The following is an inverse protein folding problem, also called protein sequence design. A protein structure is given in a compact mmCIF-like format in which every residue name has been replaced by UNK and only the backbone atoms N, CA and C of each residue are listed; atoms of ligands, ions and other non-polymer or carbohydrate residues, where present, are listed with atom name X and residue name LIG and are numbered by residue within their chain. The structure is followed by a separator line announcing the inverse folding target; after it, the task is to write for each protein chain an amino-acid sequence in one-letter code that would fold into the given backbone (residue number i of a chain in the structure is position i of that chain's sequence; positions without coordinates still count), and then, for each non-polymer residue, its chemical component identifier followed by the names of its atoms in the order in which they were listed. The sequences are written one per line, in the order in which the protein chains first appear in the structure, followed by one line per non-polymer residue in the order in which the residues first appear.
data_IF_102278626456
#
_entry.id   IF_102278626456
#
_cell.length_a   1.000
_cell.length_b   1.000
_cell.length_c   1.000
_cell.angle_alpha   90.00
_cell.angle_beta   90.00
_cell.angle_gamma   90.00
#
_symmetry.space_group_name_H-M   'P 1'
#
loop_
_entity.id
_entity.type
_entity.pdbx_description
1 polymer ?
#
# COMPACT_ATOMS: atom_id res chain seq x y z
N UNK A 1 11.97 23.52 -0.73
CA UNK A 1 11.62 23.17 0.56
C UNK A 1 12.00 21.44 0.55
N UNK A 2 12.64 20.86 1.95
CA UNK A 2 12.79 19.65 1.72
C UNK A 2 11.68 18.80 1.98
N UNK A 3 11.04 17.95 1.08
CA UNK A 3 10.16 17.05 1.45
C UNK A 3 9.78 16.28 2.96
N UNK A 4 8.84 17.25 3.96
CA UNK A 4 9.06 16.63 5.11
C UNK A 4 7.49 15.80 5.36
N UNK A 5 7.44 14.59 4.62
CA UNK A 5 6.96 13.42 4.85
C UNK A 5 7.21 12.56 5.89
N UNK A 6 6.77 12.49 6.68
CA UNK A 6 6.88 11.41 7.81
C UNK A 6 7.81 10.26 7.79
N UNK A 7 9.12 10.58 7.95
CA UNK A 7 10.13 9.21 7.96
C UNK A 7 9.67 9.18 9.33
N UNK A 8 8.81 8.04 9.56
CA UNK A 8 8.85 7.64 10.58
C UNK A 8 10.29 6.22 10.81
N UNK A 9 11.17 6.33 11.59
CA UNK A 9 12.35 5.86 11.65
C UNK A 9 12.26 4.55 12.46
N UNK A 10 13.20 3.71 12.45
CA UNK A 10 13.34 2.40 12.85
C UNK A 10 13.00 2.27 14.86
N UNK A 11 13.81 3.14 15.02
CA UNK A 11 13.78 3.45 16.96
C UNK A 11 12.51 4.35 17.06
N UNK A 12 12.36 4.70 16.68
CA UNK A 12 10.79 5.18 16.61
C UNK A 12 9.71 4.81 16.57
N UNK A 13 9.76 3.53 15.88
CA UNK A 13 8.68 2.51 15.76
C UNK A 13 9.24 1.56 17.27
N UNK A 14 10.33 1.39 17.75
CA UNK A 14 10.76 0.68 18.76
C UNK A 14 10.42 1.27 19.82
N UNK A 15 10.66 2.37 19.91
CA UNK A 15 9.98 3.26 21.15
C UNK A 15 8.52 3.24 21.41
N UNK A 16 7.98 3.62 20.29
CA UNK A 16 5.83 3.67 20.58
C UNK A 16 5.45 2.53 20.74
N UNK A 17 6.21 0.89 20.76
CA UNK A 17 5.83 0.00 21.70
C UNK A 17 5.70 -0.19 23.35
N UNK A 18 6.46 0.63 23.47
CA UNK A 18 6.62 0.57 25.00
C UNK A 18 5.88 2.44 25.46
N UNK A 19 5.85 2.94 24.86
CA UNK A 19 5.45 4.63 25.19
C UNK A 19 4.40 4.68 23.97
N UNK A 20 2.90 5.40 25.10
CA UNK A 20 1.79 5.63 24.49
C UNK A 20 1.91 7.12 24.05
N UNK A 21 2.44 7.45 24.42
CA UNK A 21 3.05 8.99 24.13
C UNK A 21 3.91 9.43 23.00
N UNK A 22 4.74 8.33 22.87
CA UNK A 22 5.59 8.21 21.44
C UNK A 22 4.39 7.94 20.38
N UNK A 23 3.90 6.59 20.79
CA UNK A 23 2.76 6.30 19.20
C UNK A 23 1.50 7.42 19.48
N UNK A 24 1.17 7.96 20.32
CA UNK A 24 0.42 9.36 19.79
C UNK A 24 1.02 10.22 18.95
N UNK A 25 2.22 10.70 19.15
CA UNK A 25 2.93 11.78 18.28
C UNK A 25 3.54 11.38 16.80
N UNK A 26 3.71 10.02 16.94
CA UNK A 26 3.69 9.02 15.48
C UNK A 26 2.40 9.05 14.47
N UNK A 27 1.30 8.38 15.66
CA UNK A 27 0.30 8.54 14.82
C UNK A 27 -0.46 10.24 14.08
N UNK A 28 0.09 11.45 15.29
CA UNK A 28 -0.65 12.75 14.54
C UNK A 28 0.18 12.86 13.23
N UNK A 29 1.96 12.31 13.54
CA UNK A 29 2.59 12.80 12.12
C UNK A 29 1.81 12.14 10.99
N UNK A 30 0.79 11.24 10.93
CA UNK A 30 0.90 10.04 10.34
C UNK A 30 -0.42 10.27 9.52
N UNK A 31 -1.55 11.12 10.12
CA UNK A 31 -2.77 11.66 10.47
C UNK A 31 -3.13 12.49 8.53
N UNK A 32 -2.34 12.89 8.17
CA UNK A 32 -2.36 13.85 6.98
C UNK A 32 -1.94 12.50 5.97
N UNK A 33 -1.33 11.68 6.22
CA UNK A 33 -0.93 10.64 5.34
C UNK A 33 -2.73 9.74 4.95
N UNK A 34 -2.96 9.20 6.53
CA UNK A 34 -3.75 7.94 6.48
C UNK A 34 -4.96 8.97 6.31
N UNK A 35 -5.64 10.26 6.23
CA UNK A 35 -6.68 11.19 5.81
C UNK A 35 -6.72 10.97 4.23
N UNK A 36 -5.64 11.34 3.75
CA UNK A 36 -5.28 11.50 2.14
C UNK A 36 -5.53 10.18 1.19
N UNK A 37 -5.40 8.76 2.85
CA UNK A 37 -5.56 7.27 1.69
C UNK A 37 -6.93 6.92 1.81
N UNK A 38 -7.50 7.17 2.64
CA UNK A 38 -8.69 7.30 3.08
C UNK A 38 -9.62 7.83 1.78
N UNK A 39 -9.26 9.38 1.54
CA UNK A 39 -9.84 10.43 0.38
C UNK A 39 -10.33 9.33 -0.85
N UNK A 40 -8.48 8.88 -0.97
CA UNK A 40 -8.23 8.05 -2.36
C UNK A 40 -8.98 6.73 -2.25
N UNK A 41 -9.16 6.23 -1.47
CA UNK A 41 -10.23 4.67 -1.20
C UNK A 41 -11.68 5.10 -1.29
N UNK A 42 -12.10 6.04 -0.74
CA UNK A 42 -13.37 6.25 -0.88
C UNK A 42 -13.76 6.52 -1.97
N UNK A 43 -12.52 7.17 -3.14
CA UNK A 43 -13.27 7.27 -4.70
C UNK A 43 -13.66 6.18 -5.24
N UNK A 44 -13.26 5.02 -5.09
CA UNK A 44 -13.43 2.99 -5.03
C UNK A 44 -15.03 3.00 -4.87
N UNK A 45 -15.05 3.44 -3.51
CA UNK A 45 -16.55 2.85 -2.83
C UNK A 45 -17.48 4.37 -1.94
N UNK A 46 -17.81 4.88 -2.90
CA UNK A 46 -18.59 6.24 -2.42
C UNK A 46 -19.25 6.06 -1.27
N UNK A 47 -19.88 5.53 -1.06
CA UNK A 47 -20.75 4.86 -0.04
C UNK A 47 -20.61 4.50 1.31
N UNK A 48 -19.11 4.24 1.65
CA UNK A 48 -18.27 4.57 2.79
C UNK A 48 -17.83 5.50 2.91
N UNK A 49 -18.37 6.18 4.58
CA UNK A 49 -18.11 7.37 4.84
C UNK A 49 -16.12 7.70 4.82
N UNK A 50 -15.56 8.59 4.42
CA UNK A 50 -14.06 9.04 4.55
C UNK A 50 -13.76 8.85 5.74
N UNK A 51 -14.60 9.65 7.03
CA UNK A 51 -14.24 9.45 8.33
C UNK A 51 -13.81 8.02 8.85
N UNK A 52 -15.07 6.68 8.54
CA UNK A 52 -15.19 5.53 8.70
C UNK A 52 -13.73 4.71 8.28
N UNK A 53 -13.01 5.24 6.83
CA UNK A 53 -12.17 4.30 6.52
C UNK A 53 -10.84 5.19 7.08
N UNK A 54 -10.93 6.21 6.74
CA UNK A 54 -9.47 6.78 8.17
C UNK A 54 -9.34 6.29 9.90
N UNK A 55 -10.87 6.26 10.41
CA UNK A 55 -10.40 5.32 11.97
C UNK A 55 -9.91 3.52 11.45
N UNK A 56 -10.18 2.82 10.20
CA UNK A 56 -9.32 2.04 9.96
C UNK A 56 -8.45 2.01 9.51
N UNK A 57 -7.59 3.08 9.08
CA UNK A 57 -6.56 3.06 8.43
C UNK A 57 -5.53 3.64 10.22
N UNK A 58 -6.34 4.27 11.02
CA UNK A 58 -5.50 4.62 11.89
C UNK A 58 -5.50 3.02 12.73
N UNK A 59 -6.57 2.45 12.86
CA UNK A 59 -6.02 1.16 14.04
C UNK A 59 -4.91 0.19 13.17
N UNK A 60 -5.21 0.24 11.75
CA UNK A 60 -4.14 -0.74 10.86
C UNK A 60 -2.88 0.02 11.64
N UNK A 61 -2.68 1.31 11.56
CA UNK A 61 -1.05 2.23 12.10
C UNK A 61 -0.66 1.21 12.98
N UNK A 62 -1.42 1.53 14.11
CA UNK A 62 -1.47 0.69 14.90
C UNK A 62 -1.46 -0.35 15.66
N UNK A 63 -1.22 -1.31 14.74
CA UNK A 63 -1.44 -3.07 14.45
C UNK A 63 0.11 -3.15 13.70
N UNK A 64 0.31 -2.26 12.91
CA UNK A 64 1.60 -2.07 12.37
C UNK A 64 3.09 -1.82 13.17
N UNK A 65 2.74 -0.71 13.98
CA UNK A 65 3.85 -0.24 15.20
C UNK A 65 4.28 -1.68 15.75
N UNK A 66 3.40 -2.53 15.79
CA UNK A 66 3.65 -3.80 17.19
C UNK A 66 4.11 -4.84 15.95
N UNK A 67 3.86 -5.05 14.76
CA UNK A 67 4.18 -6.22 13.70
C UNK A 67 5.33 -5.94 12.85
N UNK A 68 5.78 -4.46 12.27
CA UNK A 68 6.66 -4.36 11.66
C UNK A 68 7.58 -4.78 12.17
N UNK A 69 8.64 -5.28 11.13
CA UNK A 69 9.94 -5.91 11.43
C UNK A 69 11.20 -4.77 11.08
N UNK A 70 11.52 -4.29 11.76
CA UNK A 70 12.27 -3.11 12.17
C UNK A 70 13.79 -3.44 11.84
N UNK A 71 14.47 -4.28 11.30
CA UNK A 71 15.64 -5.19 11.03
C UNK A 71 15.59 -4.71 9.51
N UNK A 72 13.98 -4.49 8.44
CA UNK A 72 14.32 -4.38 7.54
C UNK A 72 13.76 -3.03 6.70
N UNK A 73 14.22 -2.01 8.06
CA UNK A 73 13.92 -0.47 7.70
C UNK A 73 14.56 -0.06 7.04
N UNK A 74 14.41 0.66 5.53
CA UNK A 74 15.49 1.71 4.58
C UNK A 74 15.31 3.19 4.63
N UNK A 75 16.42 3.42 5.34
CA UNK A 75 16.03 5.16 5.20
C UNK A 75 15.11 5.66 6.01
N UNK A 76 14.72 4.96 7.02
CA UNK A 76 13.47 5.57 7.34
C UNK A 76 12.12 5.53 7.04
N UNK A 77 11.97 5.18 5.71
CA UNK A 77 10.80 5.04 5.04
C UNK A 77 10.19 3.11 4.82
N UNK A 78 11.05 2.49 5.16
CA UNK A 78 10.57 1.16 5.60
C UNK A 78 9.05 0.61 6.38
N UNK A 79 9.13 1.73 7.16
CA UNK A 79 7.67 1.49 8.11
C UNK A 79 6.23 2.13 7.02
N UNK A 80 6.42 3.25 6.55
CA UNK A 80 5.50 3.64 5.75
C UNK A 80 5.06 3.15 4.32
N UNK A 81 6.38 2.63 4.00
CA UNK A 81 6.00 1.71 2.77
C UNK A 81 5.41 0.54 3.19
N UNK A 82 5.74 -0.18 4.36
CA UNK A 82 4.86 -1.29 4.86
C UNK A 82 3.29 -1.29 5.47
N UNK A 83 2.67 -0.09 6.05
CA UNK A 83 2.03 0.63 6.51
C UNK A 83 1.01 0.46 5.38
N UNK A 84 1.29 1.54 4.26
CA UNK A 84 0.44 1.63 2.52
C UNK A 84 0.49 0.33 2.55
N UNK A 85 1.55 -0.87 2.53
CA UNK A 85 0.77 -2.26 1.61
C UNK A 85 0.24 -2.89 2.67
N UNK A 86 -0.17 -2.91 4.00
CA UNK A 86 -0.82 -3.66 4.67
C UNK A 86 -2.19 -2.62 4.84
N UNK A 87 -2.47 -1.57 4.62
CA UNK A 87 -3.58 -0.66 4.71
C UNK A 87 -4.24 -1.12 3.43
N UNK A 88 -3.63 -1.46 1.90
CA UNK A 88 -4.14 -1.83 0.33
C UNK A 88 -4.64 -3.11 0.70
N UNK A 89 -3.86 -4.45 1.60
CA UNK A 89 -3.79 -5.72 1.50
C UNK A 89 -5.48 -5.96 2.32
N UNK A 90 -5.41 -5.20 3.66
CA UNK A 90 -6.41 -5.01 4.37
C UNK A 90 -8.12 -4.62 3.66
N UNK A 91 -7.85 -3.28 3.22
CA UNK A 91 -8.90 -2.83 1.85
C UNK A 91 -8.92 -3.78 1.05
N UNK A 92 -8.45 -4.41 0.31
CA UNK A 92 -8.54 -5.27 -0.51
C UNK A 92 -9.61 -6.47 -0.63
N UNK A 93 -9.10 -7.07 0.71
CA UNK A 93 -9.38 -8.35 1.72
C UNK A 93 -10.85 -7.79 2.13
N UNK A 94 -11.64 -6.65 2.53
CA UNK A 94 -12.51 -6.02 2.67
C UNK A 94 -13.03 -6.30 1.77
N UNK A 95 -13.14 -5.35 0.56
CA UNK A 95 -14.46 -5.51 -0.30
C UNK A 95 -14.54 -6.99 -1.22
N UNK A 96 -13.24 -7.34 -1.31
CA UNK A 96 -13.56 -9.03 -2.07
C UNK A 96 -14.39 -10.05 -1.04
N UNK A 97 -14.31 -9.80 0.33
CA UNK A 97 -15.61 -10.20 1.10
C UNK A 97 -17.15 -9.76 0.95
N UNK A 98 -17.24 -8.33 1.05
CA UNK A 98 -18.55 -7.73 0.29
C UNK A 98 -18.64 -8.27 -0.36
N UNK A 99 -17.97 -7.77 -1.99
CA UNK A 99 -18.07 -8.44 -3.08
C UNK A 99 -18.66 -9.93 -3.19
N UNK A 100 -17.80 -11.38 -2.37
CA UNK A 100 -18.60 -11.80 -1.71
C UNK A 100 -19.73 -12.36 -1.38
N UNK A 101 -20.11 -11.69 -0.53
CA UNK A 101 -20.97 -11.64 0.45
C UNK A 101 -22.68 -11.14 -0.42
N UNK A 102 -22.37 -9.86 -1.42
CA UNK A 102 -23.41 -9.78 -2.29
C UNK A 102 -23.11 -10.87 -3.80
N UNK A 103 -22.14 -10.95 -4.03
CA UNK A 103 -22.30 -12.25 -5.11
C UNK A 103 -23.34 -13.84 -4.71
N UNK A 104 -23.37 -13.73 -3.49
CA UNK A 104 -23.91 -14.99 -2.75
C UNK A 104 -25.55 -14.86 -3.27
N UNK A 105 -26.00 -14.20 -4.05
CA UNK A 105 -27.49 -13.47 -4.75
C UNK A 105 -27.30 -13.89 -6.46
N UNK A 106 -26.83 -14.26 -6.88
CA UNK A 106 -26.24 -14.57 -8.24
C UNK A 106 -25.63 -15.99 -7.99
N UNK A 107 -26.21 -17.23 -9.20
CA UNK A 107 -25.65 -18.46 -8.81
C UNK A 107 -24.22 -18.92 -9.98
N UNK A 108 -23.28 -19.27 -9.14
CA UNK A 108 -22.46 -19.48 -9.70
C UNK A 108 -21.74 -19.37 -11.34
N UNK A 109 -20.66 -18.89 -11.02
CA UNK A 109 -19.86 -18.78 -12.46
C UNK A 109 -18.49 -18.88 -11.83
N UNK A 110 -18.29 -20.33 -11.66
CA UNK A 110 -16.07 -20.74 -11.45
C UNK A 110 -15.59 -19.91 -11.03
N UNK A 111 -15.73 -19.76 -9.73
CA UNK A 111 -14.77 -19.18 -8.83
C UNK A 111 -13.72 -20.58 -8.37
N UNK A 112 -12.89 -20.77 -9.60
CA UNK A 112 -11.48 -21.50 -9.70
C UNK A 112 -10.75 -21.06 -8.25
N UNK A 113 -11.27 -22.05 -7.61
CA UNK A 113 -10.65 -21.57 -5.94
C UNK A 113 -9.15 -21.92 -6.39
N UNK A 114 -8.38 -21.00 -6.28
CA UNK A 114 -6.84 -20.25 -6.33
C UNK A 114 -6.47 -19.23 -5.08
N UNK A 115 -7.19 -19.33 -4.39
CA UNK A 115 -6.79 -18.79 -3.23
C UNK A 115 -5.38 -19.26 -2.82
N UNK A 116 -4.28 -19.79 -3.58
CA UNK A 116 -3.16 -20.49 -3.56
C UNK A 116 -2.04 -19.74 -4.18
N UNK A 117 -0.79 -19.56 -3.29
CA UNK A 117 0.27 -18.79 -3.44
C UNK A 117 0.76 -17.65 -4.29
N UNK A 118 0.59 -16.25 -3.24
CA UNK A 118 1.55 -15.36 -4.17
C UNK A 118 2.35 -15.58 -3.72
N UNK A 119 3.25 -16.18 -5.13
CA UNK A 119 4.77 -16.49 -5.11
C UNK A 119 5.22 -15.15 -4.75
N UNK A 120 6.86 -15.01 -4.50
CA UNK A 120 7.30 -13.79 -3.96
C UNK A 120 7.59 -13.04 -5.40
N UNK A 121 6.81 -11.98 -5.21
CA UNK A 121 6.68 -11.33 -6.46
C UNK A 121 8.25 -10.17 -6.51
N UNK A 122 8.68 -10.05 -5.32
CA UNK A 122 9.63 -9.20 -5.48
C UNK A 122 10.81 -8.94 -6.08
N UNK A 123 11.05 -10.23 -6.73
CA UNK A 123 12.50 -10.24 -7.33
C UNK A 123 12.05 -10.13 -8.68
N UNK A 124 10.75 -10.54 -9.33
CA UNK A 124 10.43 -10.00 -10.38
C UNK A 124 10.00 -8.37 -10.57
N UNK A 125 9.45 -7.65 -9.57
CA UNK A 125 8.96 -6.40 -9.74
C UNK A 125 10.91 -6.11 -9.49
N UNK A 126 11.50 -6.17 -9.28
CA UNK A 126 13.27 -5.52 -9.03
C UNK A 126 13.61 -5.53 -10.56
N UNK A 127 13.35 -6.71 -11.38
CA UNK A 127 13.75 -7.16 -12.57
C UNK A 127 12.90 -6.39 -13.44
N UNK A 128 11.89 -6.58 -13.46
CA UNK A 128 10.98 -5.61 -14.00
C UNK A 128 11.45 -3.86 -14.41
N UNK A 129 11.43 -3.41 -13.15
CA UNK A 129 11.86 -2.28 -12.77
C UNK A 129 13.62 -1.93 -13.04
N UNK A 130 14.27 -2.24 -13.22
CA UNK A 130 15.51 -2.62 -14.21
C UNK A 130 15.58 -2.29 -15.46
N UNK A 131 14.46 -3.13 -16.10
CA UNK A 131 14.27 -3.05 -17.48
C UNK A 131 13.50 -1.74 -17.89
N UNK A 132 13.35 -0.87 -17.08
CA UNK A 132 12.90 0.20 -17.37
C UNK A 132 13.64 0.93 -17.60
N UNK A 133 13.11 2.23 -18.66
CA UNK A 133 14.53 3.42 -19.12
C UNK A 133 14.80 4.12 -17.67
N UNK A 134 15.78 5.16 -17.07
CA UNK A 134 15.74 5.69 -16.04
C UNK A 134 14.73 6.65 -15.60
N UNK A 135 14.39 7.23 -16.65
CA UNK A 135 13.43 8.22 -16.43
C UNK A 135 11.82 7.53 -16.39
N UNK A 136 11.21 6.34 -17.03
CA UNK A 136 10.36 5.44 -16.33
C UNK A 136 10.17 4.58 -15.05
N UNK A 137 11.62 5.06 -14.63
CA UNK A 137 11.95 4.31 -13.29
C UNK A 137 11.49 5.66 -12.32
N UNK A 138 12.39 6.82 -12.44
CA UNK A 138 12.02 7.61 -11.65
C UNK A 138 10.49 8.37 -11.53
N UNK A 139 9.71 8.37 -12.67
CA UNK A 139 8.53 8.50 -12.60
C UNK A 139 7.53 7.79 -11.95
N UNK A 140 7.86 6.19 -12.26
CA UNK A 140 7.19 5.46 -11.39
C UNK A 140 7.41 5.19 -9.75
N UNK A 141 8.61 5.67 -9.91
CA UNK A 141 9.08 5.83 -8.60
C UNK A 141 8.38 7.11 -7.43
N UNK A 142 8.24 7.93 -8.29
CA UNK A 142 7.72 9.40 -8.03
C UNK A 142 6.25 9.48 -7.82
N UNK A 143 5.36 8.68 -8.78
CA UNK A 143 4.27 8.44 -8.69
C UNK A 143 3.64 7.25 -7.51
N UNK A 144 4.68 6.06 -7.14
CA UNK A 144 4.76 5.32 -5.70
C UNK A 144 4.21 5.92 -4.56
N UNK A 145 5.33 7.30 -4.61
CA UNK A 145 5.58 8.48 -3.42
C UNK A 145 4.77 9.83 -3.79
N UNK A 146 3.55 9.26 -4.30
CA UNK A 146 2.04 10.39 -4.53
C UNK A 146 2.15 11.39 -5.92
N UNK A 147 3.30 11.43 -6.57
CA UNK A 147 3.28 12.54 -6.92
C UNK A 147 2.13 12.15 -8.63
N UNK A 148 1.27 13.37 -8.78
CA UNK A 148 0.81 13.05 -10.13
C UNK A 148 1.51 12.83 -11.50
N UNK A 149 0.85 12.10 -12.37
CA UNK A 149 1.81 12.09 -13.48
C UNK A 149 0.50 11.98 -14.25
N UNK A 150 0.31 12.53 -15.73
CA UNK A 150 -0.48 11.86 -16.54
C UNK A 150 -0.98 10.48 -16.45
N UNK A 151 -2.07 10.07 -16.67
CA UNK A 151 -3.02 8.33 -16.84
C UNK A 151 -2.32 7.60 -17.70
N UNK A 152 -2.25 8.27 -18.93
CA UNK A 152 -1.65 7.57 -20.19
C UNK A 152 -0.63 7.17 -19.57
N UNK A 153 0.75 8.28 -19.10
CA UNK A 153 2.20 7.57 -19.36
C UNK A 153 2.22 6.87 -18.27
N UNK A 154 1.58 6.55 -16.90
CA UNK A 154 1.44 5.52 -15.92
C UNK A 154 0.77 4.31 -16.38
N UNK A 155 0.03 3.80 -17.01
CA UNK A 155 -0.83 3.00 -17.60
C UNK A 155 0.12 2.47 -18.72
N UNK A 156 1.05 3.41 -19.66
CA UNK A 156 2.04 2.39 -20.22
C UNK A 156 2.90 2.16 -19.14
N UNK A 157 3.72 2.60 -18.63
CA UNK A 157 4.86 2.51 -17.50
C UNK A 157 3.91 1.14 -16.90
N UNK A 158 3.00 0.78 -15.88
CA UNK A 158 2.54 -0.23 -15.43
C UNK A 158 2.26 -1.53 -16.44
N UNK A 159 2.21 -0.94 -17.87
CA UNK A 159 2.23 -2.40 -19.07
C UNK A 159 2.98 -3.09 -19.16
N UNK A 160 4.44 -2.22 -19.52
CA UNK A 160 5.54 -2.63 -19.68
C UNK A 160 6.12 -3.52 -18.15
N UNK A 161 6.19 -2.49 -16.75
CA UNK A 161 6.34 -3.72 -15.39
C UNK A 161 5.15 -5.04 -15.41
N UNK A 162 4.36 -5.03 -16.16
CA UNK A 162 3.07 -6.09 -15.92
C UNK A 162 3.85 -7.18 -17.04
N UNK A 163 4.17 -6.48 -18.38
CA UNK A 163 4.77 -7.41 -19.47
C UNK A 163 5.58 -8.34 -19.14
N UNK A 164 7.29 -7.40 -18.62
CA UNK A 164 8.45 -8.03 -17.97
C UNK A 164 8.28 -8.87 -17.00
N UNK A 165 7.43 -8.80 -16.10
CA UNK A 165 6.66 -9.74 -14.81
C UNK A 165 6.16 -11.05 -15.31
N UNK A 166 5.43 -11.37 -16.36
CA UNK A 166 4.63 -12.15 -17.25
C UNK A 166 5.91 -13.36 -18.15
N UNK A 167 6.64 -12.20 -18.54
CA UNK A 167 7.71 -13.01 -19.14
C UNK A 167 8.89 -13.96 -18.13
N UNK A 168 8.78 -13.30 -17.16
CA UNK A 168 9.97 -14.33 -16.38
C UNK A 168 9.31 -15.18 -15.63
N UNK A 169 8.00 -15.09 -15.10
CA UNK A 169 7.08 -16.14 -14.67
C UNK A 169 6.65 -17.92 -15.39
N UNK A 170 7.03 -17.03 -17.13
CA UNK A 170 6.52 -18.20 -18.04
C UNK A 170 7.81 -19.08 -18.40
#
# INVERSE_FOLDING_TARGET
MPLTWATILADEVIAARSSPEILQELLQRADPFLYRLAEKHHRYHPWDEVEDIYQEHRETFIRCIHKYDVSRSFEGRGFIIYLNWQIRTDYRSHYRRIDAEFSLREPDADTDNTAGFCADMEPYLQKALLSLTPEDQDIFLRYLNGEHYPLRMMDRIQREIRYFMLEEIA
#
